data_IF_162360627669
#
_entry.id   IF_162360627669
#
_cell.length_a   1.000
_cell.length_b   1.000
_cell.length_c   1.000
_cell.angle_alpha   90.00
_cell.angle_beta   90.00
_cell.angle_gamma   90.00
#
_symmetry.space_group_name_H-M   'P 1'
#
loop_
_entity.id
_entity.type
_entity.pdbx_description
1 polymer ?
#
# COMPACT_ATOMS: atom_id res chain seq x y z
N UNK A 1 2.52 -33.98 0.03
CA UNK A 1 3.39 -33.69 1.30
C UNK A 1 4.55 -32.49 0.58
N UNK A 2 5.32 -32.24 -0.63
CA UNK A 2 5.95 -31.60 -0.69
C UNK A 2 5.39 -29.83 -1.15
N UNK A 3 4.51 -30.42 -2.11
CA UNK A 3 3.48 -28.86 -2.14
C UNK A 3 2.91 -28.38 -0.65
N UNK A 4 2.57 -29.36 -0.06
CA UNK A 4 2.07 -28.98 1.43
C UNK A 4 3.34 -28.44 2.14
N UNK A 5 4.54 -28.75 2.52
CA UNK A 5 5.60 -27.74 2.52
C UNK A 5 5.65 -26.72 2.24
N UNK A 6 5.70 -26.73 0.63
CA UNK A 6 5.63 -25.08 -0.09
C UNK A 6 4.79 -24.05 0.62
N UNK A 7 3.47 -24.35 0.27
CA UNK A 7 2.89 -23.67 0.63
C UNK A 7 2.80 -22.65 2.37
N UNK A 8 3.15 -23.62 3.14
CA UNK A 8 3.18 -24.08 4.52
C UNK A 8 4.83 -22.68 4.55
N UNK A 9 5.39 -22.83 3.80
CA UNK A 9 6.68 -21.77 3.97
C UNK A 9 6.45 -20.75 3.16
N UNK A 10 5.99 -20.50 2.06
CA UNK A 10 5.49 -19.31 1.51
C UNK A 10 4.39 -18.77 2.12
N UNK A 11 3.41 -19.01 2.95
CA UNK A 11 2.97 -18.26 4.02
C UNK A 11 3.92 -17.52 5.26
N UNK A 12 4.49 -18.48 5.63
CA UNK A 12 5.99 -18.02 7.00
C UNK A 12 6.52 -16.87 6.23
N UNK A 13 6.64 -17.00 5.34
CA UNK A 13 7.30 -15.89 4.59
C UNK A 13 6.69 -14.46 4.56
N UNK A 14 5.48 -14.77 3.53
CA UNK A 14 4.23 -13.44 3.74
C UNK A 14 5.01 -12.85 4.50
N UNK A 15 4.30 -13.87 5.90
CA UNK A 15 3.71 -13.27 7.39
C UNK A 15 5.10 -12.46 7.88
N UNK A 16 6.31 -12.91 7.44
CA UNK A 16 7.82 -12.13 8.18
C UNK A 16 8.18 -10.53 6.97
N UNK A 17 7.77 -11.01 6.14
CA UNK A 17 7.44 -9.63 4.90
C UNK A 17 7.16 -8.52 5.53
N UNK A 18 5.59 -9.09 6.01
CA UNK A 18 4.58 -7.52 6.71
C UNK A 18 5.09 -7.23 7.70
N UNK A 19 5.24 -8.17 8.88
CA UNK A 19 6.28 -7.60 10.04
C UNK A 19 7.57 -6.58 9.84
N UNK A 20 7.81 -6.95 9.14
CA UNK A 20 9.30 -6.35 8.92
C UNK A 20 8.74 -4.91 7.82
N UNK A 21 8.00 -5.06 7.07
CA UNK A 21 7.45 -3.59 6.53
C UNK A 21 6.76 -3.07 7.99
N UNK A 22 5.87 -3.48 8.60
CA UNK A 22 4.86 -2.80 9.44
C UNK A 22 6.21 -2.45 10.47
N UNK A 23 7.37 -2.89 11.16
CA UNK A 23 8.62 -2.18 12.39
C UNK A 23 9.32 -0.95 11.06
N UNK A 24 9.15 -1.52 9.47
CA UNK A 24 10.22 -0.26 8.93
C UNK A 24 9.66 0.85 8.88
N UNK A 25 8.23 1.12 8.47
CA UNK A 25 6.98 1.64 8.65
C UNK A 25 6.89 2.80 9.83
N UNK A 26 6.86 1.99 10.94
CA UNK A 26 6.83 2.43 11.99
C UNK A 26 8.38 3.54 12.85
N UNK A 27 9.34 3.02 12.42
CA UNK A 27 10.59 3.67 12.94
C UNK A 27 10.43 4.84 11.74
N UNK A 28 10.10 4.88 10.48
CA UNK A 28 10.40 5.97 9.48
C UNK A 28 9.62 6.93 10.43
N UNK A 29 8.03 6.69 10.71
CA UNK A 29 6.90 7.40 11.37
C UNK A 29 7.57 8.22 12.58
N UNK A 30 8.48 7.63 13.64
CA UNK A 30 9.31 7.87 14.23
C UNK A 30 10.58 9.06 14.52
N UNK A 31 11.08 8.97 13.19
CA UNK A 31 12.14 9.76 12.75
C UNK A 31 11.99 10.84 12.32
N UNK A 32 10.65 10.48 10.98
CA UNK A 32 10.56 11.73 10.79
C UNK A 32 9.25 12.78 11.52
N UNK A 33 8.67 12.38 12.58
CA UNK A 33 8.02 13.07 13.93
C UNK A 33 8.82 14.58 14.03
N UNK A 34 10.14 13.58 14.48
CA UNK A 34 11.17 14.85 14.93
C UNK A 34 11.72 16.34 15.05
N UNK A 35 11.67 16.27 13.23
CA UNK A 35 11.75 17.02 12.64
C UNK A 35 11.20 18.25 12.42
N UNK A 36 11.59 19.67 11.79
CA UNK A 36 10.52 20.67 11.41
C UNK A 36 9.88 19.89 9.88
N UNK A 37 8.26 20.62 10.24
CA UNK A 37 7.27 19.97 9.37
C UNK A 37 7.59 20.84 7.94
N UNK A 38 8.23 20.25 6.86
CA UNK A 38 7.83 20.83 5.38
C UNK A 38 6.59 19.75 4.41
N UNK A 39 6.09 20.57 3.91
CA UNK A 39 4.82 19.97 3.12
C UNK A 39 4.81 18.11 2.33
N UNK A 40 5.81 18.58 1.97
CA UNK A 40 7.11 17.19 1.43
C UNK A 40 6.96 15.97 2.88
N UNK A 41 7.00 16.31 4.00
CA UNK A 41 7.13 15.36 5.11
C UNK A 41 5.58 14.88 5.05
N UNK A 42 4.63 15.54 5.37
CA UNK A 42 3.42 15.51 5.67
C UNK A 42 2.94 14.37 4.30
N UNK A 43 3.24 14.31 3.27
CA UNK A 43 2.88 13.53 2.46
C UNK A 43 3.56 11.88 2.54
N UNK A 44 4.91 12.31 2.60
CA UNK A 44 5.72 11.06 3.34
C UNK A 44 4.87 10.15 4.49
N UNK A 45 5.24 11.05 5.49
CA UNK A 45 3.85 10.48 6.57
C UNK A 45 2.79 9.88 6.40
N UNK A 46 2.08 10.39 5.66
CA UNK A 46 0.46 9.79 4.86
C UNK A 46 1.04 8.63 3.87
N UNK A 47 1.60 8.82 3.35
CA UNK A 47 1.98 7.57 2.24
C UNK A 47 2.98 6.41 3.12
N UNK A 48 3.33 6.49 4.28
CA UNK A 48 3.74 5.50 5.39
C UNK A 48 2.64 5.04 5.84
N UNK A 49 1.86 5.92 6.54
CA UNK A 49 0.64 5.60 7.21
C UNK A 49 -0.13 4.82 6.15
N UNK A 50 -0.26 5.32 5.33
CA UNK A 50 -1.44 3.98 3.74
C UNK A 50 -0.70 2.93 4.25
N UNK A 51 0.61 2.54 4.05
CA UNK A 51 1.40 1.56 4.13
C UNK A 51 1.18 0.68 5.38
N UNK A 52 1.48 1.22 6.28
CA UNK A 52 0.95 0.50 7.31
C UNK A 52 -0.34 -0.17 7.79
N UNK A 53 -1.36 0.63 7.55
CA UNK A 53 -2.93 0.05 7.46
C UNK A 53 -2.46 -0.67 6.66
N UNK A 54 -2.25 -1.14 5.11
CA UNK A 54 -2.09 -1.94 4.28
C UNK A 54 -1.51 -2.92 4.63
N UNK A 55 -0.38 -3.30 5.01
CA UNK A 55 0.48 -4.34 5.71
C UNK A 55 -0.18 -4.42 6.72
N UNK A 56 -0.68 -4.04 7.50
CA UNK A 56 -1.92 -4.77 8.54
C UNK A 56 -3.33 -5.16 7.86
N UNK A 57 -3.84 -4.40 7.32
CA UNK A 57 -5.36 -5.26 7.27
C UNK A 57 -4.49 -6.50 5.97
N UNK A 58 -3.40 -6.34 5.67
CA UNK A 58 -3.30 -7.65 4.29
C UNK A 58 -2.82 -8.83 5.64
N UNK A 59 -2.20 -8.62 6.95
CA UNK A 59 -1.94 -9.61 8.27
C UNK A 59 -3.44 -10.23 7.83
N UNK A 60 -4.51 -9.34 8.56
CA UNK A 60 -5.54 -9.81 8.50
C UNK A 60 -6.47 -10.42 7.53
N UNK A 61 -6.12 -10.42 6.63
CA UNK A 61 -6.52 -10.62 4.98
C UNK A 61 -5.42 -12.08 4.61
N UNK A 62 -4.47 -12.05 5.62
CA UNK A 62 -3.48 -13.60 5.22
C UNK A 62 -3.83 -14.47 6.55
N UNK A 63 -4.22 -13.87 7.76
CA UNK A 63 -3.98 -15.02 8.86
C UNK A 63 -6.10 -15.45 8.14
N UNK A 64 -6.88 -14.81 8.04
CA UNK A 64 -8.24 -15.61 7.77
C UNK A 64 -7.51 -17.08 6.98
N UNK A 65 -7.09 -16.85 5.54
CA UNK A 65 -6.61 -17.85 4.86
C UNK A 65 -5.51 -19.05 5.57
N UNK A 66 -4.63 -18.39 5.98
CA UNK A 66 -3.37 -19.03 6.53
C UNK A 66 -4.08 -20.12 8.18
N UNK A 67 -4.97 -19.47 8.42
CA UNK A 67 -5.43 -20.42 9.17
C UNK A 67 -6.73 -20.72 8.50
N UNK A 68 -7.24 -21.09 8.08
CA UNK A 68 -7.98 -22.12 6.84
C UNK A 68 -6.95 -22.93 6.26
N UNK A 69 -5.75 -22.69 5.85
CA UNK A 69 -5.12 -23.75 4.90
C UNK A 69 -4.35 -24.72 6.47
N UNK A 70 -4.52 -24.23 7.28
CA UNK A 70 -3.79 -25.05 8.56
C UNK A 70 -4.93 -25.93 9.65
N UNK A 71 -5.82 -25.13 9.19
CA UNK A 71 -7.56 -25.96 9.57
C UNK A 71 -8.11 -26.54 8.61
N UNK A 72 -7.29 -27.19 7.11
CA UNK A 72 -8.11 -27.54 6.57
C UNK A 72 -8.63 -29.10 7.20
N UNK A 73 -7.81 -30.14 7.97
CA UNK A 73 -8.51 -31.15 8.72
C UNK A 73 -9.67 -30.31 9.54
N UNK A 74 -9.87 -29.42 10.02
CA UNK A 74 -11.19 -28.83 10.38
C UNK A 74 -12.07 -27.84 10.10
N UNK A 75 -12.44 -27.87 8.83
CA UNK A 75 -12.28 -26.66 8.11
C UNK A 75 -13.92 -26.03 8.20
N UNK A 76 -14.81 -26.69 8.03
CA UNK A 76 -16.34 -26.62 8.30
C UNK A 76 -16.79 -25.99 9.68
N UNK A 77 -16.27 -25.62 11.24
CA UNK A 77 -16.28 -25.35 11.87
C UNK A 77 -16.29 -24.00 12.14
N UNK A 78 -14.87 -23.36 11.63
CA UNK A 78 -14.28 -22.43 11.29
C UNK A 78 -14.80 -20.93 11.07
N UNK A 79 -15.51 -21.26 9.80
CA UNK A 79 -16.23 -20.60 9.01
C UNK A 79 -17.07 -20.19 9.25
N UNK A 80 -17.75 -20.98 10.43
CA UNK A 80 -19.35 -20.60 11.29
C UNK A 80 -19.18 -19.22 11.86
N UNK A 81 -17.98 -19.06 12.38
CA UNK A 81 -17.10 -17.79 13.65
C UNK A 81 -17.46 -16.92 12.64
N UNK A 82 -16.80 -16.26 11.38
CA UNK A 82 -16.53 -15.28 11.13
C UNK A 82 -17.24 -14.70 9.67
N UNK A 83 -17.73 -13.66 9.63
CA UNK A 83 -19.06 -13.06 9.18
C UNK A 83 -18.47 -12.68 7.74
N UNK A 84 -18.40 -13.27 6.80
CA UNK A 84 -18.40 -13.16 5.39
C UNK A 84 -18.15 -11.45 4.87
N UNK A 85 -18.95 -10.96 5.69
CA UNK A 85 -18.55 -9.26 5.38
C UNK A 85 -17.95 -8.79 5.79
N UNK A 86 -17.15 -9.65 6.97
CA UNK A 86 -15.69 -8.49 7.67
C UNK A 86 -14.47 -9.06 6.48
N UNK A 87 -14.56 -9.94 6.02
CA UNK A 87 -13.69 -11.14 4.93
C UNK A 87 -13.80 -9.89 3.64
N UNK A 88 -14.99 -9.59 3.03
CA UNK A 88 -15.51 -8.64 1.75
C UNK A 88 -14.80 -7.27 2.05
N UNK A 89 -15.02 -6.73 3.69
CA UNK A 89 -14.62 -4.89 3.52
C UNK A 89 -12.88 -5.42 3.90
N UNK A 90 -12.50 -6.26 4.87
CA UNK A 90 -11.10 -5.96 4.46
C UNK A 90 -10.46 -5.82 3.30
N UNK A 91 -10.97 -7.12 2.58
CA UNK A 91 -10.39 -6.67 0.64
C UNK A 91 -10.56 -5.52 0.22
N UNK A 92 -11.73 -5.37 0.34
CA UNK A 92 -12.17 -3.64 -0.33
C UNK A 92 -11.04 -2.58 0.44
N UNK A 93 -10.91 -2.67 1.40
CA UNK A 93 -10.34 -1.69 2.68
C UNK A 93 -8.94 -1.60 1.99
N UNK A 94 -8.57 -2.96 1.79
CA UNK A 94 -6.90 -3.57 1.12
C UNK A 94 -6.91 -3.24 -0.57
N UNK A 95 -7.85 -2.57 -1.24
CA UNK A 95 -7.66 -2.40 -2.37
C UNK A 95 -8.10 -0.80 -3.08
N UNK A 96 -8.84 -0.09 -1.42
CA UNK A 96 -8.67 1.32 -1.43
C UNK A 96 -7.38 1.59 -0.98
N UNK A 97 -6.83 1.21 -0.03
CA UNK A 97 -5.38 1.69 0.59
C UNK A 97 -4.52 1.60 -0.81
N UNK A 98 -4.46 0.58 -1.16
CA UNK A 98 -3.47 0.09 -2.30
C UNK A 98 -3.43 1.83 -3.37
N UNK A 99 -4.91 1.64 -3.66
CA UNK A 99 -4.90 3.03 -4.93
C UNK A 99 -4.89 4.27 -4.13
N UNK A 100 -4.99 4.26 -3.00
CA UNK A 100 -4.65 5.47 -2.32
C UNK A 100 -2.86 5.69 -2.37
N UNK A 101 -2.30 4.61 -2.26
CA UNK A 101 -0.98 4.90 -2.17
C UNK A 101 -0.40 4.87 -3.53
N UNK A 102 -0.74 4.47 -4.47
CA UNK A 102 -0.27 4.84 -5.70
C UNK A 102 -0.73 7.13 -6.39
N UNK A 103 -1.89 7.14 -5.67
CA UNK A 103 -1.79 8.40 -6.10
C UNK A 103 -1.04 9.46 -5.03
N UNK A 104 -0.68 8.68 -4.24
CA UNK A 104 0.09 9.50 -3.40
C UNK A 104 1.71 9.57 -3.62
N UNK A 105 2.35 8.42 -4.17
CA UNK A 105 3.31 8.12 -5.00
C UNK A 105 3.67 8.75 -5.93
N UNK A 106 2.34 8.81 -6.68
CA UNK A 106 2.08 10.04 -8.08
C UNK A 106 2.30 11.43 -7.56
N UNK A 107 1.50 12.15 -6.96
CA UNK A 107 1.91 13.29 -6.19
C UNK A 107 2.62 13.93 -6.25
N UNK A 108 3.94 13.19 -5.14
CA UNK A 108 5.13 13.14 -4.38
C UNK A 108 6.38 13.19 -6.17
N UNK A 109 6.14 12.35 -6.65
CA UNK A 109 6.47 12.23 -7.91
C UNK A 109 6.56 13.39 -8.72
N UNK A 110 5.26 13.84 -9.16
CA UNK A 110 5.02 15.50 -9.47
C UNK A 110 5.44 16.45 -8.72
N UNK A 111 5.68 16.39 -7.64
CA UNK A 111 6.09 17.50 -6.62
C UNK A 111 7.57 17.25 -6.61
N UNK A 112 8.32 16.21 -6.99
CA UNK A 112 9.37 15.99 -6.80
C UNK A 112 10.15 16.92 -8.37
N UNK A 113 9.59 16.22 -9.66
CA UNK A 113 9.57 16.57 -10.68
C UNK A 113 9.15 18.28 -11.18
N UNK A 114 8.04 19.02 -10.14
CA UNK A 114 8.53 20.28 -10.39
C UNK A 114 9.13 21.10 -8.97
N UNK A 115 9.61 20.26 -8.43
CA UNK A 115 10.27 21.20 -7.40
C UNK A 115 12.10 21.13 -8.01
N UNK A 116 11.98 20.06 -8.62
CA UNK A 116 13.87 20.33 -9.74
C UNK A 116 13.53 21.03 -10.63
N UNK A 117 12.58 21.14 -11.75
CA UNK A 117 12.23 21.79 -12.67
C UNK A 117 11.82 23.55 -12.34
N UNK A 118 11.55 23.27 -11.12
CA UNK A 118 11.61 25.19 -10.77
C UNK A 118 12.76 25.50 -10.81
N UNK A 119 13.93 24.70 -10.13
CA UNK A 119 15.08 25.53 -10.05
C UNK A 119 15.57 25.39 -11.45
N UNK A 120 15.42 25.02 -12.37
CA UNK A 120 16.42 24.79 -13.50
C UNK A 120 15.40 25.60 -14.67
N UNK A 121 13.83 26.25 -14.54
CA UNK A 121 12.82 26.61 -15.64
C UNK A 121 12.49 27.82 -15.22
N UNK A 122 12.96 28.99 -15.48
CA UNK A 122 12.33 30.36 -15.28
C UNK A 122 11.49 30.64 -17.10
N UNK A 123 11.31 29.19 -17.45
CA UNK A 123 10.65 29.09 -19.17
C UNK A 123 9.39 28.31 -19.18
N UNK A 124 7.82 29.11 -18.24
CA UNK A 124 7.08 28.70 -17.95
C UNK A 124 6.07 28.23 -18.72
N UNK A 125 6.29 27.95 -20.16
CA UNK A 125 5.28 27.70 -21.40
C UNK A 125 5.01 26.12 -21.67
N UNK A 126 5.97 25.37 -21.53
CA UNK A 126 6.07 24.07 -21.54
C UNK A 126 6.10 22.86 -19.98
N UNK A 127 5.60 23.26 -19.50
CA UNK A 127 5.25 22.97 -18.32
C UNK A 127 3.72 22.59 -18.16
N UNK A 128 3.30 23.27 -18.22
CA UNK A 128 1.52 22.94 -18.36
C UNK A 128 1.63 21.72 -19.21
N UNK A 129 2.17 22.11 -20.47
CA UNK A 129 1.96 21.05 -21.43
C UNK A 129 2.20 19.20 -20.60
N UNK A 130 3.36 19.26 -19.60
CA UNK A 130 4.07 18.06 -19.14
C UNK A 130 3.45 17.44 -18.35
N UNK A 131 2.43 18.91 -17.72
CA UNK A 131 1.83 18.70 -16.11
C UNK A 131 0.57 17.36 -16.72
N UNK A 132 -0.32 18.62 -17.71
CA UNK A 132 -1.34 17.89 -18.73
C UNK A 132 -1.37 16.50 -19.37
N UNK A 133 0.19 16.36 -20.23
CA UNK A 133 0.35 14.88 -20.27
C UNK A 133 0.89 14.30 -19.20
N UNK A 134 1.31 14.25 -17.88
CA UNK A 134 1.06 13.37 -17.08
C UNK A 134 0.19 12.62 -16.29
N UNK A 135 -0.85 14.04 -16.21
CA UNK A 135 -2.34 13.91 -15.76
C UNK A 135 -3.00 12.52 -16.75
N UNK A 136 -2.85 13.35 -17.83
CA UNK A 136 -3.92 12.58 -18.81
C UNK A 136 -3.03 10.92 -18.88
N UNK A 137 -2.39 10.62 -18.71
CA UNK A 137 -1.24 8.90 -18.84
C UNK A 137 -1.52 8.49 -17.41
N UNK A 138 -2.21 9.48 -16.08
CA UNK A 138 -2.55 8.56 -15.09
C UNK A 138 -3.99 8.28 -14.99
N UNK A 139 -5.26 9.00 -15.79
CA UNK A 139 -5.97 8.93 -15.89
C UNK A 139 -6.62 7.76 -16.45
N UNK A 140 -5.60 7.61 -17.14
CA UNK A 140 -5.95 6.27 -18.42
C UNK A 140 -5.13 5.14 -17.60
N UNK A 141 -4.23 4.75 -17.25
CA UNK A 141 -4.46 3.69 -16.05
C UNK A 141 -5.38 3.47 -14.99
N UNK A 142 -5.82 4.70 -14.56
CA UNK A 142 -7.02 4.61 -13.55
C UNK A 142 -7.90 3.80 -14.71
N UNK A 143 -8.55 4.36 -15.25
CA UNK A 143 -9.87 3.45 -16.87
C UNK A 143 -9.81 2.09 -17.01
N UNK A 144 -8.12 1.69 -17.10
CA UNK A 144 -8.36 0.26 -17.56
C UNK A 144 -8.15 -0.30 -16.40
N UNK A 145 -8.23 -0.30 -15.23
CA UNK A 145 -8.48 -1.21 -13.73
C UNK A 145 -9.72 -1.14 -13.36
N UNK A 146 -10.85 -0.53 -14.08
CA UNK A 146 -12.07 -0.70 -13.45
C UNK A 146 -12.75 -1.96 -14.27
#
# INVERSE_FOLDING_TARGET
MWNDHADVLLLFLIVIIHCISIITNVIMIILLWKKQVSGLRVFIIYSIVCELILSISQIFVIDVPGMVITFYTEYHSFLEGYPRIMVKDLILLSNMMFGVRLIILHTMAVFRFFFIFRHTFYSYENHIHVLLLFLSVSLLFITKTG
#
